data_IF_605150072558
#
_entry.id   IF_605150072558
#
_cell.length_a   1.000
_cell.length_b   1.000
_cell.length_c   1.000
_cell.angle_alpha   90.00
_cell.angle_beta   90.00
_cell.angle_gamma   90.00
#
_symmetry.space_group_name_H-M   'P 1'
#
loop_
_entity.id
_entity.type
_entity.pdbx_description
1 polymer ?
#
# COMPACT_ATOMS: atom_id res chain seq x y z
N UNK A 1 21.98 -22.29 -9.04
CA UNK A 1 22.06 -20.46 -8.79
C UNK A 1 20.50 -19.82 -8.62
N UNK A 2 19.99 -20.01 -9.79
CA UNK A 2 18.94 -19.16 -10.17
C UNK A 2 17.68 -20.15 -9.44
N UNK A 3 17.44 -21.23 -9.06
CA UNK A 3 16.42 -21.50 -7.97
C UNK A 3 16.83 -21.29 -6.44
N UNK A 4 17.73 -21.17 -6.08
CA UNK A 4 17.91 -20.73 -4.95
C UNK A 4 17.63 -19.00 -4.70
N UNK A 5 17.76 -18.31 -5.67
CA UNK A 5 17.65 -16.58 -5.67
C UNK A 5 16.05 -17.08 -5.86
N UNK A 6 15.23 -17.35 -6.39
CA UNK A 6 14.05 -17.75 -7.07
C UNK A 6 13.16 -17.58 -5.86
N UNK A 7 13.47 -18.85 -4.70
CA UNK A 7 12.94 -19.35 -3.46
C UNK A 7 13.27 -18.57 -2.43
N UNK A 8 14.43 -17.64 -2.67
CA UNK A 8 14.77 -16.86 -1.43
C UNK A 8 13.63 -15.62 -1.49
N UNK A 9 14.08 -15.27 -3.08
CA UNK A 9 12.71 -13.78 -3.49
C UNK A 9 11.26 -14.61 -3.17
N UNK A 10 10.53 -15.63 -3.56
CA UNK A 10 9.25 -16.02 -2.62
C UNK A 10 9.21 -16.17 -1.35
N UNK A 11 10.07 -16.37 -0.69
CA UNK A 11 10.21 -16.65 1.05
C UNK A 11 10.06 -15.26 1.27
N UNK A 12 10.99 -14.41 0.87
CA UNK A 12 10.80 -12.37 1.44
C UNK A 12 9.25 -12.01 0.94
N UNK A 13 8.81 -12.48 -0.50
CA UNK A 13 7.43 -12.26 -0.32
C UNK A 13 6.70 -12.57 1.05
N UNK A 14 6.61 -13.98 1.13
CA UNK A 14 5.33 -14.55 2.04
C UNK A 14 5.98 -14.10 3.48
N UNK A 15 6.93 -13.64 3.63
CA UNK A 15 7.61 -13.35 5.15
C UNK A 15 6.83 -12.23 5.47
N UNK A 16 7.45 -10.88 4.32
CA UNK A 16 6.89 -9.56 4.54
C UNK A 16 5.20 -9.34 4.04
N UNK A 17 4.46 -10.11 3.37
CA UNK A 17 3.19 -9.72 3.33
C UNK A 17 2.75 -10.02 4.91
N UNK A 18 3.37 -11.48 5.24
CA UNK A 18 2.82 -11.78 7.07
C UNK A 18 2.93 -11.07 8.04
N UNK A 19 4.32 -10.18 7.58
CA UNK A 19 4.31 -9.38 8.61
C UNK A 19 3.64 -8.32 8.36
N UNK A 20 3.24 -7.58 7.29
CA UNK A 20 2.34 -6.58 6.92
C UNK A 20 1.29 -6.89 7.43
N UNK A 21 0.43 -8.37 7.70
CA UNK A 21 -1.08 -8.69 8.14
C UNK A 21 -0.69 -8.04 9.69
N UNK A 22 -0.06 -8.89 10.21
CA UNK A 22 0.52 -8.67 11.41
C UNK A 22 0.46 -6.95 12.18
N UNK A 23 1.32 -6.61 11.61
CA UNK A 23 1.62 -4.71 11.95
C UNK A 23 0.02 -4.53 11.78
N UNK A 24 -0.15 -4.41 10.77
CA UNK A 24 -1.55 -3.77 9.99
C UNK A 24 -2.90 -4.03 11.31
N UNK A 25 -2.81 -5.40 11.54
CA UNK A 25 -3.62 -6.03 12.50
C UNK A 25 -2.99 -5.23 14.53
N UNK A 26 -1.86 -4.89 14.64
CA UNK A 26 -1.42 -4.77 16.30
C UNK A 26 -1.16 -3.05 15.98
N UNK A 27 -1.28 -2.11 14.80
CA UNK A 27 -1.25 -0.88 14.65
C UNK A 27 -2.09 0.07 14.67
N UNK A 28 -3.37 -0.65 14.43
CA UNK A 28 -4.42 -0.21 13.75
C UNK A 28 -5.30 1.55 14.38
N UNK A 29 -4.19 2.28 14.30
CA UNK A 29 -4.02 3.72 15.48
C UNK A 29 -5.87 4.39 14.89
N UNK A 30 -6.01 4.66 13.83
CA UNK A 30 -7.75 4.78 13.10
C UNK A 30 -8.18 4.13 12.48
N UNK A 31 -9.55 3.67 12.69
CA UNK A 31 -10.26 2.85 11.98
C UNK A 31 -11.58 3.87 11.31
N UNK A 32 -11.70 3.82 10.24
CA UNK A 32 -12.89 4.59 9.64
C UNK A 32 -13.72 3.26 9.23
N UNK A 33 -15.35 3.80 8.64
CA UNK A 33 -16.23 2.93 8.06
C UNK A 33 -15.85 2.21 6.92
N UNK A 34 -16.24 1.67 5.90
CA UNK A 34 -15.85 1.22 4.47
C UNK A 34 -14.85 0.82 4.51
N UNK A 35 -13.55 0.00 5.74
CA UNK A 35 -12.27 -0.24 5.25
C UNK A 35 -11.20 0.90 5.46
N UNK A 36 -11.05 1.98 5.39
CA UNK A 36 -10.66 3.17 5.47
C UNK A 36 -9.87 3.03 6.73
N UNK A 37 -7.93 3.00 7.04
CA UNK A 37 -7.82 2.54 8.00
C UNK A 37 -6.63 3.51 8.39
N UNK A 38 -5.61 3.73 9.13
CA UNK A 38 -4.06 3.93 9.18
C UNK A 38 -3.37 3.22 10.41
N UNK A 39 -2.36 2.44 9.79
CA UNK A 39 -1.73 1.55 10.19
C UNK A 39 -0.20 1.50 9.99
N UNK A 40 0.59 0.31 10.52
CA UNK A 40 1.98 0.07 9.87
C UNK A 40 1.71 -1.24 8.95
N UNK A 41 0.72 -1.90 8.09
CA UNK A 41 0.27 -2.87 7.27
C UNK A 41 1.62 -2.77 6.07
N UNK A 42 1.42 -1.81 5.43
CA UNK A 42 2.44 -0.95 4.56
C UNK A 42 3.83 -1.00 4.51
N UNK A 43 4.40 -0.74 5.46
CA UNK A 43 5.74 -0.40 5.71
C UNK A 43 6.41 -1.48 5.51
N UNK A 44 6.31 -2.89 6.25
CA UNK A 44 6.98 -3.90 5.52
C UNK A 44 7.07 -4.26 3.92
N UNK A 45 5.51 -4.14 3.23
CA UNK A 45 5.76 -4.00 1.84
C UNK A 45 6.60 -2.83 0.82
N UNK A 46 6.67 -1.99 1.34
CA UNK A 46 6.85 -0.77 0.74
C UNK A 46 8.56 -1.03 1.32
N UNK A 47 9.22 -1.55 1.97
CA UNK A 47 10.49 -1.71 2.16
C UNK A 47 10.79 -3.20 1.52
N UNK A 48 9.70 -4.01 1.55
CA UNK A 48 10.31 -4.78 0.27
C UNK A 48 10.72 -4.92 -0.97
N UNK A 49 9.58 -3.57 -1.27
CA UNK A 49 9.57 -2.99 -2.46
C UNK A 49 11.00 -2.36 -2.60
N UNK A 50 11.27 -1.28 -2.27
CA UNK A 50 12.37 -0.38 -1.75
C UNK A 50 13.62 -1.79 -1.88
N UNK A 51 13.51 -2.79 -1.33
CA UNK A 51 15.08 -3.50 -1.64
C UNK A 51 14.82 -4.31 -3.23
N UNK A 52 13.67 -4.93 -3.57
CA UNK A 52 14.07 -5.84 -4.56
C UNK A 52 13.14 -5.21 -5.76
N UNK A 53 12.65 -3.77 -5.75
CA UNK A 53 12.24 -2.99 -6.78
C UNK A 53 10.59 -3.35 -7.16
N UNK A 54 10.36 -2.39 -8.54
CA UNK A 54 8.99 -2.49 -8.77
C UNK A 54 7.99 -4.03 -9.12
N UNK A 55 8.87 -4.80 -9.72
CA UNK A 55 8.32 -6.38 -9.82
C UNK A 55 8.05 -6.67 -8.62
N UNK A 56 8.79 -6.77 -7.61
CA UNK A 56 8.97 -7.38 -6.29
C UNK A 56 7.62 -6.81 -5.66
N UNK A 57 7.62 -5.57 -5.44
CA UNK A 57 6.51 -4.61 -5.15
C UNK A 57 5.03 -4.69 -5.58
N UNK A 58 4.96 -4.95 -6.78
CA UNK A 58 3.62 -5.08 -7.25
C UNK A 58 3.20 -6.40 -7.01
N UNK A 59 3.87 -7.96 -6.80
CA UNK A 59 3.56 -9.04 -6.61
C UNK A 59 2.92 -8.88 -5.41
N UNK A 60 4.22 -8.66 -4.20
CA UNK A 60 3.59 -8.72 -2.77
C UNK A 60 2.87 -7.68 -2.45
N UNK A 61 2.28 -6.11 -2.80
CA UNK A 61 1.31 -5.50 -2.63
C UNK A 61 -0.43 -6.28 -3.20
N UNK A 62 0.16 -6.88 -4.07
CA UNK A 62 -0.94 -7.54 -4.69
C UNK A 62 -1.30 -8.87 -3.98
N UNK A 63 -0.77 -9.46 -3.27
CA UNK A 63 -0.98 -10.42 -2.58
C UNK A 63 -1.50 -10.13 -1.07
N UNK A 64 -0.27 -8.95 -0.63
CA UNK A 64 -1.33 -8.42 0.51
C UNK A 64 -2.72 -8.30 0.53
N UNK A 65 -2.95 -7.70 -0.93
CA UNK A 65 -4.40 -7.41 -0.96
C UNK A 65 -5.40 -8.47 -1.04
N UNK A 66 -4.93 -9.05 -1.16
CA UNK A 66 -5.72 -10.76 -1.30
C UNK A 66 -6.22 -11.19 -0.17
N UNK A 67 -4.65 -11.42 0.33
CA UNK A 67 -4.50 -11.90 2.18
C UNK A 67 -5.89 -11.18 2.79
N UNK A 68 -5.50 -9.61 2.72
CA UNK A 68 -6.12 -8.77 3.74
C UNK A 68 -7.78 -8.96 3.16
N UNK A 69 -8.31 -9.20 2.00
CA UNK A 69 -9.28 -9.39 1.48
C UNK A 69 -10.17 -10.68 2.17
N UNK A 70 -9.03 -11.47 2.54
CA UNK A 70 -9.46 -12.75 3.15
C UNK A 70 -9.70 -13.07 4.81
N UNK A 71 -8.84 -12.05 5.03
CA UNK A 71 -9.08 -11.59 6.42
C UNK A 71 -9.93 -10.79 7.64
N UNK A 72 -9.73 -9.46 6.15
CA UNK A 72 -11.07 -8.24 6.66
C UNK A 72 -12.03 -8.29 5.39
N UNK A 73 -12.48 -8.80 5.29
CA UNK A 73 -13.37 -8.73 3.82
C UNK A 73 -14.22 -7.30 3.90
N UNK A 74 -14.58 -7.34 3.17
CA UNK A 74 -15.47 -5.59 2.85
C UNK A 74 -15.46 -6.17 1.16
N UNK A 75 -16.96 -6.63 1.12
CA UNK A 75 -17.58 -7.31 -0.43
C UNK A 75 -18.20 -6.31 -0.42
N UNK A 76 -18.57 -5.61 -1.37
CA UNK A 76 -19.84 -4.97 -2.18
C UNK A 76 -19.99 -5.75 -3.95
N UNK A 77 -18.72 -5.77 -4.73
CA UNK A 77 -18.90 -6.14 -6.08
C UNK A 77 -17.49 -6.83 -6.44
N UNK A 78 -17.32 -7.49 -7.01
CA UNK A 78 -16.43 -7.94 -7.80
C UNK A 78 -15.03 -7.27 -8.18
N UNK A 79 -15.86 -5.90 -8.95
CA UNK A 79 -14.78 -5.14 -9.23
C UNK A 79 -14.40 -3.86 -8.34
N UNK A 80 -15.24 -3.80 -7.32
CA UNK A 80 -14.75 -3.32 -5.84
C UNK A 80 -13.58 -4.00 -5.18
N UNK A 81 -14.12 -5.10 -5.00
CA UNK A 81 -12.54 -5.70 -4.75
C UNK A 81 -11.34 -5.85 -5.33
N UNK A 82 -11.77 -6.02 -7.01
CA UNK A 82 -10.33 -6.19 -7.62
C UNK A 82 -9.87 -4.60 -7.50
N UNK A 83 -10.42 -3.30 -6.97
CA UNK A 83 -9.96 -1.49 -6.98
C UNK A 83 -9.58 -1.80 -5.96
N UNK A 84 -9.97 -2.16 -4.61
CA UNK A 84 -9.62 -1.66 -3.33
C UNK A 84 -8.52 -3.16 -2.41
N UNK A 85 -8.21 -3.59 -3.00
CA UNK A 85 -7.58 -4.97 -2.79
C UNK A 85 -6.14 -4.99 -3.59
N UNK A 86 -5.97 -6.09 -4.57
CA UNK A 86 -4.79 -6.13 -5.31
C UNK A 86 -4.49 -5.36 -6.40
N UNK A 87 -5.32 -4.43 -6.82
CA UNK A 87 -4.72 -3.49 -7.68
C UNK A 87 -4.34 -2.05 -6.93
N UNK A 88 -4.91 -1.55 -5.91
CA UNK A 88 -4.84 -0.83 -4.97
C UNK A 88 -2.76 -1.10 -4.29
N UNK A 89 -3.38 -2.35 -3.68
CA UNK A 89 -2.06 -2.30 -2.75
C UNK A 89 -0.66 -2.59 -3.82
N UNK A 90 -0.96 -3.32 -4.98
CA UNK A 90 -0.19 -3.64 -6.15
C UNK A 90 0.60 -2.43 -6.56
N UNK A 91 -0.05 -1.68 -7.03
CA UNK A 91 0.19 -0.32 -7.40
C UNK A 91 0.52 0.55 -6.04
N UNK A 92 0.72 0.61 -4.94
CA UNK A 92 1.18 1.26 -3.67
C UNK A 92 2.48 0.38 -3.98
N UNK A 93 2.91 -0.81 -4.12
CA UNK A 93 3.99 -1.62 -3.82
C UNK A 93 5.09 -1.58 -5.03
N UNK A 94 4.14 -1.33 -6.22
CA UNK A 94 4.93 -1.69 -7.52
C UNK A 94 5.86 0.10 -7.75
N UNK A 95 4.96 0.64 -7.41
CA UNK A 95 5.60 2.39 -7.76
C UNK A 95 6.44 2.91 -6.26
N UNK A 96 6.44 1.99 -5.28
CA UNK A 96 7.29 2.17 -3.70
C UNK A 96 8.48 1.63 -4.27
N UNK A 97 8.52 0.78 -5.20
CA UNK A 97 10.17 0.00 -5.81
C UNK A 97 10.54 0.45 -6.77
N UNK A 98 9.94 1.75 -7.12
CA UNK A 98 11.02 2.77 -8.41
C UNK A 98 11.77 3.29 -7.79
N UNK A 99 12.06 3.47 -6.48
CA UNK A 99 12.75 3.90 -5.81
C UNK A 99 14.22 3.05 -5.40
N UNK A 100 13.92 2.03 -5.98
CA UNK A 100 14.80 0.74 -5.13
C UNK A 100 16.36 0.97 -6.07
N UNK A 101 17.60 0.27 -5.38
CA UNK A 101 18.74 0.23 -5.42
C UNK A 101 19.33 2.02 -5.85
N UNK A 102 18.51 2.83 -5.18
CA UNK A 102 19.26 3.97 -5.05
C UNK A 102 20.23 4.46 -3.99
N UNK A 103 21.28 4.51 -4.15
CA UNK A 103 21.99 4.51 -3.28
C UNK A 103 22.06 5.60 -1.89
N UNK A 104 22.03 5.56 -0.82
CA UNK A 104 21.96 6.37 0.22
C UNK A 104 22.69 7.63 0.09
N UNK A 105 22.48 8.62 -0.27
CA UNK A 105 22.93 9.76 -0.26
C UNK A 105 21.94 10.85 0.22
N UNK A 106 22.98 12.30 0.17
CA UNK A 106 21.76 13.36 0.55
C UNK A 106 20.36 13.15 -0.40
N UNK A 107 20.36 12.74 -1.53
CA UNK A 107 18.78 13.15 -2.24
C UNK A 107 17.78 11.65 -1.96
N UNK A 108 18.65 10.81 -1.38
CA UNK A 108 17.73 9.44 -1.09
C UNK A 108 16.45 9.60 -0.42
N UNK A 109 16.24 10.88 0.37
CA UNK A 109 15.21 10.90 1.25
C UNK A 109 14.07 10.93 0.49
N UNK A 110 14.32 12.26 -0.46
CA UNK A 110 13.51 12.74 -1.99
C UNK A 110 13.40 11.40 -2.62
N UNK A 111 14.18 10.59 -3.12
CA UNK A 111 13.53 9.74 -3.94
C UNK A 111 12.49 8.76 -3.67
N UNK A 112 12.91 8.46 -2.31
CA UNK A 112 11.76 7.40 -1.46
C UNK A 112 10.62 8.13 -1.51
N UNK A 113 10.79 9.83 -1.16
CA UNK A 113 9.07 10.42 -0.78
C UNK A 113 8.77 10.28 -2.16
N UNK A 114 9.43 10.67 -3.33
CA UNK A 114 8.60 9.95 -4.49
C UNK A 114 8.07 8.73 -5.27
N UNK A 115 9.24 7.69 -4.80
CA UNK A 115 8.52 6.47 -5.18
C UNK A 115 7.44 6.11 -4.07
N UNK A 116 7.38 6.22 -3.18
CA UNK A 116 6.58 5.73 -2.16
C UNK A 116 5.00 6.82 -2.55
N UNK A 117 5.00 8.01 -2.22
CA UNK A 117 3.99 8.98 -3.25
C UNK A 117 3.70 8.63 -4.17
N UNK A 118 4.23 8.39 -5.55
CA UNK A 118 3.62 7.78 -6.73
C UNK A 118 2.73 6.40 -6.36
N UNK A 119 3.39 5.80 -4.83
CA UNK A 119 2.74 4.34 -4.96
C UNK A 119 1.27 4.99 -3.89
N UNK A 120 1.06 5.86 -3.50
CA UNK A 120 0.39 5.86 -2.49
C UNK A 120 -0.74 6.82 -2.97
N UNK A 121 -0.34 7.96 -3.89
CA UNK A 121 -1.43 8.27 -5.13
C UNK A 121 -2.36 7.32 -6.44
N UNK A 122 -1.92 6.28 -6.66
CA UNK A 122 -2.36 5.04 -7.21
C UNK A 122 -3.34 4.19 -6.45
N UNK A 123 -2.45 3.63 -4.87
CA UNK A 123 -3.65 3.22 -4.22
C UNK A 123 -5.14 4.49 -4.24
N UNK A 124 -4.74 5.52 -3.71
CA UNK A 124 -5.74 6.70 -3.67
C UNK A 124 -6.47 6.77 -4.57
N UNK A 125 -6.22 6.81 -6.00
CA UNK A 125 -6.53 6.75 -7.41
C UNK A 125 -7.54 5.79 -7.08
N UNK A 126 -7.12 4.01 -7.20
CA UNK A 126 -8.05 3.25 -7.13
C UNK A 126 -9.25 3.41 -5.91
N UNK A 127 -9.10 3.37 -4.75
CA UNK A 127 -9.87 3.52 -3.99
C UNK A 127 -10.75 5.00 -4.38
N UNK A 128 -10.64 5.65 -5.00
CA UNK A 128 -11.30 7.21 -5.19
C UNK A 128 -12.21 6.68 -6.35
N UNK A 129 -11.88 5.53 -7.44
CA UNK A 129 -12.52 4.91 -8.39
C UNK A 129 -13.61 4.03 -7.81
N UNK A 130 -13.38 3.14 -6.46
CA UNK A 130 -13.99 2.54 -6.02
C UNK A 130 -15.07 3.09 -5.65
N UNK A 131 -15.00 4.12 -4.63
CA UNK A 131 -15.96 4.81 -3.72
C UNK A 131 -17.42 5.84 -4.74
N UNK A 132 -16.52 5.99 -6.16
CA UNK A 132 -17.50 6.57 -7.18
C UNK A 132 -18.16 5.77 -7.56
N UNK A 133 -18.05 4.32 -8.06
CA UNK A 133 -18.46 3.56 -8.55
C UNK A 133 -19.89 2.28 -7.36
N UNK A 134 -19.29 2.56 -6.31
CA UNK A 134 -19.99 1.50 -5.55
C UNK A 134 -20.22 2.00 -4.06
N UNK A 135 -20.06 3.36 -3.47
CA UNK A 135 -20.20 3.47 -2.63
C UNK A 135 -21.19 5.54 -2.80
N UNK A 136 -21.61 5.48 -3.88
CA UNK A 136 -22.46 6.72 -4.28
C UNK A 136 -23.82 6.83 -3.15
N UNK A 137 -24.10 5.62 -2.79
CA UNK A 137 -25.26 5.90 -1.53
C UNK A 137 -24.88 6.49 0.12
N UNK A 138 -23.55 6.64 -0.05
CA UNK A 138 -23.03 7.37 1.14
C UNK A 138 -22.62 8.53 1.29
N UNK A 139 -22.75 9.10 -0.43
CA UNK A 139 -22.63 10.78 -0.38
C UNK A 139 -23.22 11.31 0.46
N UNK A 140 -23.47 12.73 1.45
CA UNK A 140 -24.16 13.32 1.98
C UNK A 140 -25.04 13.74 1.31
N UNK A 141 -26.50 14.52 1.41
CA UNK A 141 -27.31 15.04 0.13
C UNK A 141 -26.53 16.34 -0.01
N UNK A 142 -26.73 16.80 -1.89
CA UNK A 142 -26.00 17.89 -2.05
C UNK A 142 -24.70 17.97 -2.54
N UNK A 143 -23.94 16.60 -1.93
CA UNK A 143 -22.20 16.26 -2.04
C UNK A 143 -22.29 15.89 -3.63
N UNK A 144 -21.58 16.24 -5.09
CA UNK A 144 -21.16 15.08 -5.32
C UNK A 144 -20.56 14.05 -5.30
N UNK A 145 -20.53 13.04 -5.55
CA UNK A 145 -20.01 11.62 -5.11
C UNK A 145 -18.95 11.65 -5.42
N UNK A 146 -18.09 11.89 -6.44
CA UNK A 146 -16.77 11.85 -6.60
C UNK A 146 -15.72 13.01 -5.20
N UNK A 147 -16.42 13.70 -4.81
CA UNK A 147 -15.98 14.43 -3.95
C UNK A 147 -16.05 14.20 -3.07
N UNK A 148 -17.19 13.73 -2.14
CA UNK A 148 -17.23 12.28 -1.14
C UNK A 148 -16.21 11.36 -1.12
N UNK A 149 -15.86 10.64 -2.20
CA UNK A 149 -15.34 9.23 -2.16
C UNK A 149 -13.73 9.96 -2.80
N UNK A 150 -13.56 11.27 -2.52
CA UNK A 150 -11.98 11.44 -2.88
C UNK A 150 -11.52 12.10 -1.56
N UNK A 151 -12.10 12.68 -0.43
CA UNK A 151 -12.00 13.07 0.51
C UNK A 151 -12.27 12.06 1.80
N UNK A 152 -12.93 10.93 1.47
CA UNK A 152 -13.11 10.32 2.22
C UNK A 152 -11.79 9.24 2.09
N UNK A 153 -11.21 9.21 0.88
CA UNK A 153 -10.24 8.09 0.88
C UNK A 153 -8.86 8.78 0.93
N UNK A 154 -9.06 10.32 1.02
CA UNK A 154 -7.61 11.39 1.13
C UNK A 154 -7.42 11.14 2.66
N UNK A 155 -8.60 10.82 3.37
CA UNK A 155 -8.19 11.24 5.03
C UNK A 155 -7.46 10.07 5.57
N UNK A 156 -7.64 9.17 4.71
CA UNK A 156 -6.59 7.65 5.95
C UNK A 156 -4.95 7.56 4.72
N UNK A 157 -5.61 7.29 3.46
CA UNK A 157 -4.27 7.11 2.71
C UNK A 157 -3.22 8.02 2.15
N UNK A 158 -3.41 9.70 2.35
CA UNK A 158 -2.29 10.44 2.61
C UNK A 158 -1.75 10.39 3.55
N UNK A 159 -2.42 10.66 5.32
CA UNK A 159 -1.55 10.35 6.90
C UNK A 159 -0.76 8.89 6.33
N UNK A 160 -1.63 8.15 5.92
CA UNK A 160 -0.40 6.55 6.17
C UNK A 160 0.29 6.25 5.44
N UNK A 161 0.65 7.37 3.80
CA UNK A 161 1.89 6.99 3.14
C UNK A 161 2.38 7.92 3.53
N UNK A 162 2.05 9.04 4.22
CA UNK A 162 3.09 10.29 4.87
C UNK A 162 4.21 9.32 5.91
N UNK A 163 3.06 8.84 6.72
CA UNK A 163 3.90 8.09 7.65
C UNK A 163 4.94 7.08 7.17
N UNK A 164 4.30 5.94 6.21
CA UNK A 164 5.54 5.09 5.46
C UNK A 164 6.46 5.99 5.00
N UNK A 165 6.47 6.76 4.00
CA UNK A 165 7.77 7.68 3.43
C UNK A 165 8.69 7.91 4.85
N UNK A 166 8.48 8.69 6.40
CA UNK A 166 9.13 8.87 7.22
C UNK A 166 9.53 7.57 7.59
N UNK A 167 8.87 6.90 8.09
CA UNK A 167 9.56 5.42 8.45
C UNK A 167 9.91 4.44 7.35
N UNK A 168 10.03 4.29 6.64
CA UNK A 168 10.95 3.77 5.44
C UNK A 168 12.20 4.18 5.44
N UNK A 169 12.04 5.66 5.67
CA UNK A 169 13.57 6.67 5.28
C UNK A 169 14.19 5.97 6.49
N UNK A 170 13.84 5.86 7.90
CA UNK A 170 14.58 5.50 9.04
C UNK A 170 14.96 3.91 8.82
N UNK A 171 14.08 3.31 8.57
CA UNK A 171 14.36 2.00 8.85
C UNK A 171 15.56 1.16 7.71
N UNK A 172 15.53 1.77 6.65
CA UNK A 172 16.52 1.76 5.56
C UNK A 172 18.11 1.55 5.82
N UNK A 173 17.97 2.98 6.97
CA UNK A 173 19.29 2.98 7.33
C UNK A 173 20.14 2.16 8.05
N UNK A 174 18.97 1.49 8.59
CA UNK A 174 19.33 0.27 9.50
C UNK A 174 19.35 -1.24 9.09
N UNK A 175 19.04 -1.24 7.70
CA UNK A 175 18.96 -2.50 7.15
C UNK A 175 20.45 -2.17 6.20
N UNK A 176 21.47 -4.02 6.21
CA UNK A 176 22.18 -4.07 5.54
C UNK A 176 21.77 -3.91 3.56
N UNK A 177 23.16 -2.96 3.38
CA UNK A 177 22.79 -3.10 1.97
C UNK A 177 22.79 -4.51 0.87
#
# INVERSE_FOLDING_TARGET
MLLLTLIRKNAEIGVFVALAIVLGTLTRFVQLPFGGSINLSLLPLIVLALRRGFQVGAISGALYGVVDFVLNPFFYHPAQVLLDYPLAFGFMGAFSGLGARYKISRHYFWVIGVAVGLGGFGRLFFHWISGVLFFASYAPSGEPVWLYSLSYNSSYVIPETVLCIVLSNIVLRYLPN
#
